data_IF_872906985485
#
_entry.id   IF_872906985485
#
_cell.length_a   1.000
_cell.length_b   1.000
_cell.length_c   1.000
_cell.angle_alpha   90.00
_cell.angle_beta   90.00
_cell.angle_gamma   90.00
#
_symmetry.space_group_name_H-M   'P 1'
#
loop_
_entity.id
_entity.type
_entity.pdbx_description
1 polymer ?
#
# COMPACT_ATOMS: atom_id res chain seq x y z
N UNK A 1 0.29 5.04 -23.85
CA UNK A 1 -0.45 4.28 -23.92
C UNK A 1 -0.56 3.65 -22.48
N UNK A 2 -1.08 3.28 -21.88
CA UNK A 2 -1.86 2.82 -20.82
C UNK A 2 -0.80 0.52 -20.44
N UNK A 3 -0.45 1.00 -19.25
CA UNK A 3 0.35 -0.26 -18.94
C UNK A 3 -1.02 -2.13 -19.36
N UNK A 4 -1.94 -1.49 -19.28
CA UNK A 4 -3.33 -2.08 -19.07
C UNK A 4 -3.50 -2.14 -20.54
N UNK A 5 -2.90 -2.06 -21.59
CA UNK A 5 -3.43 -2.09 -23.07
C UNK A 5 -2.10 -3.09 -23.53
N UNK A 6 -1.23 -3.59 -23.01
CA UNK A 6 -0.34 -4.09 -23.67
C UNK A 6 -0.27 -5.52 -23.86
N UNK A 7 0.25 -5.97 -24.73
CA UNK A 7 0.66 -7.70 -25.24
C UNK A 7 0.72 -8.80 -23.96
N UNK A 8 1.62 -8.07 -22.83
CA UNK A 8 1.85 -8.86 -21.41
C UNK A 8 0.78 -9.11 -20.84
N UNK A 9 0.46 -8.26 -20.53
CA UNK A 9 -0.95 -7.87 -19.73
C UNK A 9 -1.99 -8.47 -19.93
N UNK A 10 -2.31 -8.12 -21.18
CA UNK A 10 -3.29 -9.17 -22.02
C UNK A 10 -3.54 -11.05 -22.14
N UNK A 11 -2.00 -11.33 -22.26
CA UNK A 11 -1.90 -13.04 -22.15
C UNK A 11 -2.11 -12.97 -20.39
N UNK A 12 -1.78 -12.09 -19.33
CA UNK A 12 -1.89 -12.57 -17.91
C UNK A 12 -2.87 -12.49 -17.61
N UNK A 13 -3.90 -11.50 -17.95
CA UNK A 13 -5.78 -11.73 -17.80
C UNK A 13 -6.12 -12.35 -18.22
N UNK A 14 -5.84 -13.53 -19.23
CA UNK A 14 -6.39 -14.39 -19.92
C UNK A 14 -5.80 -15.69 -19.72
N UNK A 15 -4.90 -16.23 -18.16
CA UNK A 15 -4.96 -16.80 -17.95
C UNK A 15 -5.76 -17.29 -16.59
N UNK A 16 -6.03 -18.71 -16.70
CA UNK A 16 -7.11 -19.42 -15.31
C UNK A 16 -6.25 -20.19 -14.00
N UNK A 17 -6.56 -19.58 -12.98
CA UNK A 17 -6.97 -18.33 -12.26
C UNK A 17 -5.86 -16.81 -13.09
N UNK A 18 -6.46 -15.71 -13.11
CA UNK A 18 -5.39 -14.65 -13.39
C UNK A 18 -4.44 -14.06 -12.38
N UNK A 19 -3.39 -14.35 -12.42
CA UNK A 19 -1.89 -13.90 -11.42
C UNK A 19 -0.91 -13.26 -11.99
N UNK A 20 -0.25 -12.06 -10.94
CA UNK A 20 0.93 -11.48 -11.06
C UNK A 20 1.74 -12.29 -10.50
N UNK A 21 2.61 -13.47 -10.78
CA UNK A 21 3.20 -14.41 -10.22
C UNK A 21 2.56 -15.11 -9.22
N UNK A 22 2.56 -14.93 -7.88
CA UNK A 22 2.40 -15.70 -6.41
C UNK A 22 0.99 -14.99 -6.52
N UNK A 23 0.51 -13.89 -6.54
CA UNK A 23 -0.20 -12.82 -6.02
C UNK A 23 -1.68 -12.92 -7.67
N UNK A 24 -2.54 -12.76 -6.55
CA UNK A 24 -3.84 -13.03 -7.64
C UNK A 24 -3.90 -11.54 -8.29
N UNK A 25 -4.16 -11.09 -9.70
CA UNK A 25 -4.28 -9.80 -10.64
C UNK A 25 -5.33 -9.13 -9.89
N UNK A 26 -6.10 -9.74 -8.81
CA UNK A 26 -7.40 -8.47 -8.49
C UNK A 26 -6.78 -7.47 -7.77
N UNK A 27 -5.55 -8.44 -6.58
CA UNK A 27 -4.60 -7.16 -5.69
C UNK A 27 -3.62 -6.33 -5.97
N UNK A 28 -3.41 -6.22 -7.21
CA UNK A 28 -2.58 -5.59 -8.05
C UNK A 28 -3.26 -4.26 -8.62
N UNK A 29 -4.76 -4.43 -9.34
CA UNK A 29 -5.55 -3.69 -9.90
C UNK A 29 -6.49 -3.08 -8.70
N UNK A 30 -6.54 -3.71 -7.82
CA UNK A 30 -7.24 -3.02 -6.81
C UNK A 30 -6.37 -2.89 -5.19
N UNK A 31 -5.99 -2.09 -5.36
CA UNK A 31 -4.95 -1.43 -4.24
C UNK A 31 -5.52 -0.91 -3.41
N UNK A 32 -5.56 -1.64 -2.04
CA UNK A 32 -6.19 -1.57 -0.90
C UNK A 32 -5.19 0.04 -0.37
N UNK A 33 -5.92 1.48 0.72
CA UNK A 33 -5.10 2.50 0.52
C UNK A 33 -3.92 2.55 1.63
N UNK A 34 -3.53 1.11 2.16
CA UNK A 34 -3.07 0.62 3.43
C UNK A 34 -2.87 -1.30 2.98
N UNK A 35 -1.17 -1.46 3.04
CA UNK A 35 -1.17 -3.20 2.76
C UNK A 35 -0.23 -3.05 4.23
N UNK A 36 0.01 -4.39 5.12
CA UNK A 36 0.88 -4.81 5.83
C UNK A 36 0.98 -6.12 5.56
N UNK A 37 2.07 -6.45 5.98
CA UNK A 37 2.75 -8.18 5.20
C UNK A 37 3.42 -8.68 6.56
N UNK A 38 3.15 -9.61 6.98
CA UNK A 38 4.34 -10.12 8.09
C UNK A 38 5.67 -10.81 6.94
N UNK A 39 6.54 -10.34 6.84
CA UNK A 39 7.93 -10.84 6.51
C UNK A 39 8.21 -12.67 7.18
N UNK A 40 7.62 -12.76 8.59
CA UNK A 40 8.22 -13.75 9.16
C UNK A 40 7.61 -15.30 8.39
N UNK A 41 6.00 -14.73 8.42
CA UNK A 41 5.46 -15.99 8.16
C UNK A 41 4.85 -16.44 6.61
N UNK A 42 4.75 -14.51 6.03
CA UNK A 42 4.43 -14.63 4.51
C UNK A 42 5.84 -13.98 3.98
N UNK A 43 7.26 -14.64 3.97
CA UNK A 43 8.00 -13.75 2.89
C UNK A 43 7.70 -13.56 1.63
N UNK A 44 7.05 -13.92 0.69
CA UNK A 44 6.44 -13.57 -0.36
C UNK A 44 4.98 -12.57 -0.68
N UNK A 45 4.57 -12.34 0.83
CA UNK A 45 3.73 -11.12 0.94
C UNK A 45 2.67 -11.27 -0.10
N UNK A 46 2.22 -12.60 -0.16
CA UNK A 46 0.96 -12.91 -0.88
C UNK A 46 -0.19 -13.00 0.05
N UNK A 47 -0.22 -12.69 1.59
CA UNK A 47 -1.34 -12.76 2.18
C UNK A 47 -1.37 -11.26 2.92
N UNK A 48 -2.12 -10.11 2.66
CA UNK A 48 -2.33 -8.74 3.18
C UNK A 48 -3.15 -8.68 4.38
N UNK A 49 -2.95 -9.52 6.02
CA UNK A 49 -3.97 -9.14 6.87
C UNK A 49 -4.33 -8.04 6.69
N UNK A 50 -4.23 -6.69 6.53
CA UNK A 50 -4.87 -5.21 6.45
C UNK A 50 -6.32 -5.33 6.87
N UNK A 51 -6.90 -4.91 7.18
CA UNK A 51 -8.71 -4.60 8.42
C UNK A 51 -9.17 -5.18 9.12
N UNK A 52 -8.44 -6.49 9.19
CA UNK A 52 -8.38 -7.09 10.98
C UNK A 52 -8.24 -6.26 12.19
N UNK A 53 -9.10 -6.40 12.84
CA UNK A 53 -8.93 -5.86 14.14
C UNK A 53 -7.41 -5.97 14.99
N UNK A 54 -6.77 -7.36 15.07
CA UNK A 54 -5.84 -7.79 15.51
C UNK A 54 -4.36 -7.04 14.82
N UNK A 55 -4.36 -6.50 13.91
CA UNK A 55 -3.52 -5.70 13.10
C UNK A 55 -3.21 -4.12 13.35
N UNK A 56 -4.50 -3.69 13.96
CA UNK A 56 -4.76 -2.24 13.84
C UNK A 56 -3.67 -1.46 15.01
N UNK A 57 -3.10 -2.11 15.49
CA UNK A 57 -2.26 -1.39 16.59
C UNK A 57 -0.61 -1.36 16.03
N UNK A 58 -0.46 -2.62 15.01
CA UNK A 58 0.33 -2.64 14.15
C UNK A 58 0.62 -1.62 13.01
N UNK A 59 -0.21 -1.57 12.38
CA UNK A 59 -0.75 -0.36 11.37
C UNK A 59 -0.72 0.77 11.64
N UNK A 60 -1.13 1.04 12.94
CA UNK A 60 -1.06 2.14 13.86
C UNK A 60 0.76 2.93 14.22
N UNK A 61 1.29 1.85 14.96
CA UNK A 61 2.67 2.10 14.81
C UNK A 61 3.58 2.20 13.85
N UNK A 62 3.30 1.44 12.54
CA UNK A 62 4.27 1.62 11.63
C UNK A 62 3.42 3.08 10.40
N UNK A 63 2.51 3.69 10.85
CA UNK A 63 2.64 4.61 9.81
C UNK A 63 3.10 6.01 10.91
N UNK A 64 3.02 6.04 12.02
CA UNK A 64 3.55 6.65 12.98
C UNK A 64 5.33 6.61 12.83
N UNK A 65 5.97 5.40 12.87
CA UNK A 65 7.34 5.22 12.12
C UNK A 65 7.48 5.98 11.36
N UNK A 66 6.93 6.01 10.05
CA UNK A 66 6.77 6.39 8.59
C UNK A 66 6.52 7.86 8.66
N UNK A 67 5.65 8.41 9.59
CA UNK A 67 5.74 9.60 9.78
C UNK A 67 6.73 10.53 9.81
N UNK A 68 7.12 9.97 11.22
CA UNK A 68 8.66 10.51 11.88
C UNK A 68 9.81 10.51 10.92
N UNK A 69 9.97 9.31 9.99
CA UNK A 69 10.72 9.02 8.88
C UNK A 69 10.86 9.90 7.95
N UNK A 70 9.60 10.46 7.31
CA UNK A 70 9.50 11.69 6.91
C UNK A 70 9.74 13.07 7.14
N UNK A 71 9.48 13.34 8.58
CA UNK A 71 9.56 14.27 9.02
C UNK A 71 11.29 14.76 8.92
N UNK A 72 12.19 13.44 9.32
CA UNK A 72 13.75 13.28 9.59
C UNK A 72 14.25 13.26 7.78
N UNK A 73 13.70 12.85 6.90
CA UNK A 73 14.06 12.75 5.49
C UNK A 73 13.22 14.42 5.08
N UNK A 74 12.67 14.82 5.12
CA UNK A 74 12.13 16.45 5.16
C UNK A 74 11.20 16.11 3.83
N UNK A 75 10.34 14.96 4.13
CA UNK A 75 9.58 14.31 2.48
C UNK A 75 8.36 15.56 2.36
N UNK A 76 8.48 15.95 1.08
CA UNK A 76 7.36 16.98 0.73
C UNK A 76 5.77 16.99 1.02
N UNK A 77 5.86 15.49 1.00
CA UNK A 77 4.52 14.78 1.36
C UNK A 77 3.81 14.96 2.80
N UNK A 78 5.05 15.21 3.75
CA UNK A 78 4.39 15.46 5.12
C UNK A 78 3.95 17.14 5.38
N UNK A 79 5.13 17.98 5.03
CA UNK A 79 5.06 19.28 4.96
C UNK A 79 3.94 19.58 4.50
N UNK A 80 2.95 19.09 3.21
CA UNK A 80 2.15 19.43 2.48
C UNK A 80 0.77 18.88 3.43
N UNK A 81 0.90 17.82 3.77
CA UNK A 81 -0.51 17.19 5.16
C UNK A 81 -0.50 18.54 6.40
N UNK A 82 0.72 18.26 6.65
CA UNK A 82 0.61 19.16 7.81
C UNK A 82 0.31 20.60 7.72
N UNK A 83 0.66 21.03 6.57
CA UNK A 83 0.40 23.08 5.82
C UNK A 83 -1.53 22.50 5.71
N UNK A 84 -1.76 21.75 5.46
CA UNK A 84 -3.74 21.70 5.57
C UNK A 84 -4.10 21.18 6.66
N UNK A 85 -3.14 19.90 7.48
CA UNK A 85 -4.28 20.03 8.47
C UNK A 85 -4.30 21.40 9.73
N UNK A 86 -2.97 22.13 9.99
CA UNK A 86 -2.80 23.36 10.23
C UNK A 86 -3.35 24.56 10.27
N UNK A 87 -3.93 24.48 8.70
CA UNK A 87 -4.83 25.36 8.02
C UNK A 87 -6.12 25.03 8.34
N UNK A 88 -6.59 23.38 8.66
CA UNK A 88 -8.01 23.03 8.96
C UNK A 88 -7.87 23.81 10.27
N UNK A 89 -7.24 23.73 11.63
CA UNK A 89 -7.01 24.03 12.70
C UNK A 89 -7.27 24.88 12.82
N UNK A 90 -7.01 26.42 12.07
CA UNK A 90 -7.02 27.93 12.47
C UNK A 90 -5.89 28.47 13.64
N UNK A 91 -4.66 28.05 13.38
CA UNK A 91 -3.28 28.89 14.09
C UNK A 91 -2.88 29.46 13.16
#
# INVERSE_FOLDING_TARGET
MGLCASSPFEAMRSTSPPRTGRRPLKSYICRLPEELYDLETDPKEVHNPTGTMEYDSVVKQMREEVEKWQMETKDLVVAERWCFSAAIQGV
#
